data_IF_744171536994
#
_entry.id   IF_744171536994
#
_cell.length_a   1.000
_cell.length_b   1.000
_cell.length_c   1.000
_cell.angle_alpha   90.00
_cell.angle_beta   90.00
_cell.angle_gamma   90.00
#
_symmetry.space_group_name_H-M   'P 1'
#
loop_
_entity.id
_entity.type
_entity.pdbx_description
1 polymer ?
#
# COMPACT_ATOMS: atom_id res chain seq x y z
N UNK A 1 16.75 9.08 -4.41
CA UNK A 1 16.97 7.80 -5.21
C UNK A 1 15.58 7.23 -4.27
N UNK A 2 14.54 7.01 -4.45
CA UNK A 2 13.74 5.95 -3.89
C UNK A 2 14.19 4.48 -3.90
N UNK A 3 14.54 4.07 -2.15
CA UNK A 3 15.11 3.17 -1.90
C UNK A 3 14.53 2.10 -1.83
N UNK A 4 13.33 1.89 -1.98
CA UNK A 4 12.03 0.81 -2.41
C UNK A 4 11.29 0.49 -3.12
N UNK A 5 11.46 -0.80 -4.24
CA UNK A 5 10.90 -0.79 -5.45
C UNK A 5 8.88 -0.93 -5.02
N UNK A 6 8.10 -0.80 -4.64
CA UNK A 6 6.75 -1.06 -4.36
C UNK A 6 6.60 -2.00 -5.82
N UNK A 7 5.44 -2.91 -5.01
CA UNK A 7 4.83 -4.06 -5.93
C UNK A 7 3.43 -4.32 -5.79
N UNK A 8 2.60 -4.29 -6.42
CA UNK A 8 1.18 -4.72 -6.03
C UNK A 8 0.83 -6.13 -5.92
N UNK A 9 0.06 -6.81 -5.37
CA UNK A 9 -0.40 -8.61 -5.41
C UNK A 9 -1.63 -8.16 -6.30
N UNK A 10 -1.50 -9.69 -7.19
CA UNK A 10 -2.82 -9.61 -7.63
C UNK A 10 -4.43 -9.28 -7.08
N UNK A 11 -4.42 -9.89 -5.53
CA UNK A 11 -5.33 -9.39 -5.05
C UNK A 11 -5.66 -7.76 -4.67
N UNK A 12 -4.76 -7.51 -4.45
CA UNK A 12 -4.73 -5.79 -4.12
C UNK A 12 -5.01 -5.10 -5.02
N UNK A 13 -4.54 -5.37 -6.32
CA UNK A 13 -5.31 -4.95 -7.47
C UNK A 13 -6.80 -4.96 -7.40
N UNK A 14 -7.50 -6.10 -7.46
CA UNK A 14 -8.39 -6.47 -7.56
C UNK A 14 -9.38 -5.70 -6.89
N UNK A 15 -9.16 -5.28 -5.73
CA UNK A 15 -9.31 -4.48 -5.34
C UNK A 15 -9.30 -3.14 -5.00
N UNK A 16 -8.35 -2.75 -5.14
CA UNK A 16 -8.06 -0.94 -6.16
C UNK A 16 -8.94 -0.64 -6.66
N UNK A 17 -9.07 -1.58 -7.83
CA UNK A 17 -10.19 -1.51 -8.88
C UNK A 17 -11.83 -1.22 -8.19
N UNK A 18 -12.08 -1.99 -7.59
CA UNK A 18 -13.69 -2.23 -6.93
C UNK A 18 -13.89 -0.28 -6.04
N UNK A 19 -12.57 0.15 -5.85
CA UNK A 19 -12.82 1.82 -5.02
C UNK A 19 -13.44 2.61 -6.03
N UNK A 20 -14.32 3.66 -5.48
CA UNK A 20 -14.43 5.09 -5.83
C UNK A 20 -12.94 5.71 -6.64
N UNK A 21 -13.32 6.68 -7.63
CA UNK A 21 -11.88 7.38 -8.16
C UNK A 21 -11.72 8.33 -6.64
N UNK A 22 -12.49 9.03 -6.09
CA UNK A 22 -12.40 9.98 -5.35
C UNK A 22 -11.46 9.16 -3.84
N UNK A 23 -11.32 7.55 -3.64
CA UNK A 23 -10.79 6.83 -2.83
C UNK A 23 -9.21 6.82 -3.68
N UNK A 24 -8.80 6.83 -4.46
CA UNK A 24 -8.14 6.17 -5.41
C UNK A 24 -6.91 7.48 -5.65
N UNK A 25 -7.64 8.13 -5.87
CA UNK A 25 -6.92 9.36 -5.93
C UNK A 25 -6.53 9.88 -4.65
N UNK A 26 -6.69 9.24 -3.27
CA UNK A 26 -6.53 9.66 -1.91
C UNK A 26 -5.49 8.80 -1.85
N UNK A 27 -5.26 7.30 -2.29
CA UNK A 27 -4.30 6.27 -1.82
C UNK A 27 -3.13 6.21 -2.72
N UNK A 28 -3.63 6.50 -3.97
CA UNK A 28 -2.09 6.23 -4.73
C UNK A 28 -0.97 7.37 -4.52
N UNK A 29 -0.87 8.72 -4.04
CA UNK A 29 -0.07 9.12 -3.66
C UNK A 29 0.53 8.63 -2.46
N UNK A 30 -0.15 8.32 -1.43
CA UNK A 30 0.31 7.84 -0.38
C UNK A 30 0.93 6.32 -0.61
N UNK A 31 0.88 5.35 -1.58
CA UNK A 31 1.17 4.30 -1.85
C UNK A 31 2.93 4.89 -2.31
N UNK A 32 2.86 5.66 -3.43
CA UNK A 32 4.15 5.79 -4.09
C UNK A 32 5.03 6.46 -2.28
N UNK A 33 4.62 7.36 -1.93
CA UNK A 33 4.97 8.03 -0.88
C UNK A 33 5.73 6.66 -0.59
N UNK A 34 5.65 5.36 -0.16
CA UNK A 34 6.08 4.17 1.08
C UNK A 34 7.34 3.96 -0.09
N UNK A 35 7.79 4.61 -1.45
CA UNK A 35 9.15 4.27 -2.12
C UNK A 35 10.38 4.61 -1.04
N UNK A 36 9.82 6.31 -0.71
CA UNK A 36 10.79 6.95 0.30
C UNK A 36 10.80 6.78 1.55
N UNK A 37 9.50 6.18 1.74
CA UNK A 37 9.40 6.49 3.58
C UNK A 37 7.94 4.96 3.93
N UNK A 38 8.92 3.75 4.00
CA UNK A 38 8.41 2.59 3.99
C UNK A 38 7.99 2.51 5.22
N UNK A 39 7.68 3.07 6.21
CA UNK A 39 7.16 3.26 7.67
C UNK A 39 7.10 4.86 7.99
N UNK A 40 5.92 4.77 7.34
CA UNK A 40 5.23 6.09 7.74
C UNK A 40 4.61 6.37 9.25
N UNK A 41 5.00 7.22 9.74
CA UNK A 41 4.74 7.45 11.13
C UNK A 41 3.23 6.98 11.53
N UNK A 42 3.18 6.47 12.72
CA UNK A 42 1.80 5.72 13.07
C UNK A 42 1.63 4.26 12.40
N UNK A 43 2.38 3.94 11.56
CA UNK A 43 2.50 2.67 11.06
C UNK A 43 2.33 1.66 11.96
N UNK A 44 1.18 0.43 12.27
CA UNK A 44 2.21 -0.56 13.54
C UNK A 44 1.97 -2.22 12.47
N UNK A 45 2.91 -2.52 13.54
CA UNK A 45 3.37 -4.22 12.55
C UNK A 45 2.12 -5.10 13.08
N UNK A 46 1.61 -5.40 11.89
CA UNK A 46 0.59 -6.33 11.94
C UNK A 46 1.58 -7.72 12.43
N UNK A 47 1.12 -8.19 13.36
CA UNK A 47 1.51 -9.43 13.59
C UNK A 47 0.34 -10.67 13.69
N UNK A 48 0.64 -11.62 12.42
CA UNK A 48 -0.38 -12.58 12.24
C UNK A 48 -0.04 -13.68 11.14
N UNK A 49 1.34 -14.44 11.31
CA UNK A 49 1.49 -15.49 10.37
C UNK A 49 0.36 -16.66 11.09
N UNK A 50 -1.03 -16.32 10.30
CA UNK A 50 -1.53 -17.60 10.31
C UNK A 50 -1.93 -17.64 8.98
N UNK A 51 -1.07 -18.95 8.40
CA UNK A 51 -0.97 -19.54 7.29
C UNK A 51 -2.65 -20.52 7.52
N UNK A 52 -3.74 -20.53 7.02
CA UNK A 52 -4.17 -21.27 6.69
C UNK A 52 -4.36 -21.79 5.40
#
# INVERSE_FOLDING_TARGET
>A
MSDYQITLCRSARKELEKLDAGILNRIFPKIEALADAPHPQGCLKIQGQQKL
#
